data_IF_792933339037
#
_entry.id   IF_792933339037
#
_cell.length_a   1.000
_cell.length_b   1.000
_cell.length_c   1.000
_cell.angle_alpha   90.00
_cell.angle_beta   90.00
_cell.angle_gamma   90.00
#
_symmetry.space_group_name_H-M   'P 1'
#
loop_
_entity.id
_entity.type
_entity.pdbx_description
1 polymer ?
#
# COMPACT_ATOMS: atom_id res chain seq x y z
N UNK A 1 31.49 -11.70 26.10
CA UNK A 1 30.23 -11.14 24.81
C UNK A 1 29.11 -11.97 24.83
N UNK A 2 27.96 -11.57 25.69
CA UNK A 2 26.95 -12.38 25.06
C UNK A 2 25.98 -11.65 24.27
N UNK A 3 26.37 -12.79 23.04
CA UNK A 3 25.15 -13.01 21.62
C UNK A 3 23.81 -13.25 22.14
N UNK A 4 23.14 -12.42 21.84
CA UNK A 4 21.90 -11.94 22.15
C UNK A 4 20.99 -13.19 21.66
N UNK A 5 19.84 -13.87 22.09
CA UNK A 5 19.40 -14.92 21.98
C UNK A 5 18.91 -15.13 20.68
N UNK A 6 18.71 -16.47 19.46
CA UNK A 6 18.40 -16.16 18.55
C UNK A 6 16.75 -16.00 18.37
N UNK A 7 16.32 -15.10 17.45
CA UNK A 7 14.69 -14.44 17.18
C UNK A 7 13.94 -16.05 16.74
N UNK A 8 12.97 -16.67 17.66
CA UNK A 8 12.27 -17.91 17.18
C UNK A 8 11.30 -17.08 16.28
N UNK A 9 10.67 -17.30 14.90
CA UNK A 9 9.81 -16.43 14.74
C UNK A 9 8.69 -18.22 14.70
N UNK A 10 7.46 -18.20 15.88
CA UNK A 10 6.79 -19.38 15.89
C UNK A 10 5.67 -19.13 14.53
N UNK A 11 5.38 -20.50 14.30
CA UNK A 11 4.97 -20.83 13.10
C UNK A 11 3.13 -20.85 13.83
N UNK A 12 2.95 -20.97 14.76
CA UNK A 12 1.37 -20.50 15.20
C UNK A 12 1.24 -19.18 15.26
N UNK A 13 1.97 -18.45 15.26
CA UNK A 13 1.57 -16.87 14.89
C UNK A 13 0.75 -16.60 14.01
N UNK A 14 0.61 -17.55 12.69
CA UNK A 14 0.66 -17.32 11.66
C UNK A 14 1.04 -16.20 10.69
N UNK A 15 -0.24 -14.91 10.16
CA UNK A 15 0.65 -13.82 9.12
C UNK A 15 1.06 -12.47 10.36
N UNK A 16 0.79 -12.54 11.36
CA UNK A 16 1.47 -12.35 12.51
C UNK A 16 2.54 -12.58 13.27
N UNK A 17 3.29 -13.45 12.71
CA UNK A 17 4.49 -14.19 13.29
C UNK A 17 6.04 -13.17 13.52
N UNK A 18 5.81 -12.40 12.11
CA UNK A 18 7.20 -11.63 12.09
C UNK A 18 7.36 -10.66 13.38
N UNK A 19 5.71 -9.79 13.35
CA UNK A 19 5.65 -8.68 13.85
C UNK A 19 5.86 -8.97 15.59
N UNK A 20 5.30 -9.53 15.35
CA UNK A 20 5.25 -10.30 16.95
C UNK A 20 6.42 -10.67 17.57
N UNK A 21 7.42 -11.50 16.35
CA UNK A 21 8.94 -11.21 16.87
C UNK A 21 9.53 -10.59 16.69
N UNK A 22 9.34 -9.32 15.71
CA UNK A 22 10.31 -8.29 16.18
C UNK A 22 10.17 -6.94 17.48
N UNK A 23 8.28 -6.99 17.73
CA UNK A 23 7.41 -6.20 18.97
C UNK A 23 8.60 -6.93 20.17
N UNK A 24 8.50 -8.44 20.36
CA UNK A 24 9.30 -8.75 21.43
C UNK A 24 11.41 -8.91 21.47
N UNK A 25 11.52 -7.88 20.84
CA UNK A 25 12.74 -7.54 20.06
C UNK A 25 12.82 -5.69 20.28
N UNK A 26 11.90 -5.14 21.34
CA UNK A 26 11.85 -3.71 21.46
C UNK A 26 11.29 -2.91 20.18
N UNK A 27 11.29 -3.86 19.10
CA UNK A 27 10.75 -2.42 17.95
C UNK A 27 8.93 -2.84 17.91
N UNK A 28 8.49 -1.68 18.32
CA UNK A 28 7.10 -1.18 18.45
C UNK A 28 6.42 -1.15 17.53
N UNK A 29 6.56 -0.61 16.45
CA UNK A 29 6.26 0.36 15.47
C UNK A 29 6.64 -0.59 13.91
N UNK A 30 5.91 -1.78 13.66
CA UNK A 30 6.79 -2.51 12.71
C UNK A 30 5.40 -2.18 11.33
N UNK A 31 5.84 -1.64 10.34
CA UNK A 31 5.52 -1.37 9.16
C UNK A 31 5.60 -1.99 8.05
N UNK A 32 4.60 -2.38 7.38
CA UNK A 32 4.37 -3.15 6.36
C UNK A 32 4.24 -1.56 5.20
N UNK A 33 5.36 -2.62 3.83
CA UNK A 33 4.77 -1.48 2.85
C UNK A 33 4.88 -2.87 1.25
N UNK A 34 3.82 -2.29 0.32
CA UNK A 34 3.76 -3.39 -1.06
C UNK A 34 3.34 -2.51 -1.97
N UNK A 35 2.94 -2.80 -3.21
CA UNK A 35 2.81 -2.33 -4.31
C UNK A 35 1.76 -2.87 -4.90
N UNK A 36 0.72 -2.29 -5.49
CA UNK A 36 -0.16 -2.52 -6.84
C UNK A 36 0.21 -1.98 -8.11
N UNK A 37 -0.15 -2.59 -9.53
CA UNK A 37 -0.08 -1.99 -10.90
C UNK A 37 1.27 -2.77 -11.32
N UNK A 38 1.94 -2.91 -10.85
CA UNK A 38 3.36 -2.91 -11.08
C UNK A 38 2.86 -3.55 -12.48
N UNK A 39 2.41 -5.17 -12.80
CA UNK A 39 2.50 -5.46 -14.25
C UNK A 39 1.61 -4.82 -14.77
N UNK A 40 0.78 -3.85 -14.36
CA UNK A 40 -0.10 -3.17 -15.41
C UNK A 40 0.83 -2.14 -16.52
N UNK A 41 0.13 -2.53 -18.05
CA UNK A 41 0.74 -1.35 -18.79
C UNK A 41 -0.16 0.01 -18.57
N UNK A 42 -1.02 0.08 -17.95
CA UNK A 42 -1.72 1.39 -18.58
C UNK A 42 -2.62 1.34 -16.66
N UNK A 43 -2.34 2.58 -16.48
CA UNK A 43 -2.70 3.78 -15.02
C UNK A 43 -1.76 3.40 -14.30
N UNK A 44 -1.95 4.09 -13.00
CA UNK A 44 -0.53 4.68 -11.92
C UNK A 44 -0.04 2.91 -11.46
N UNK A 45 0.99 3.19 -10.47
CA UNK A 45 1.80 2.51 -9.99
C UNK A 45 1.16 3.17 -7.96
N UNK A 46 0.29 2.02 -7.73
CA UNK A 46 0.17 2.28 -6.10
C UNK A 46 1.06 1.72 -4.90
N UNK A 47 1.89 2.63 -4.75
CA UNK A 47 2.28 1.65 -3.33
C UNK A 47 1.67 2.36 -1.71
N UNK A 48 1.79 1.13 -0.69
CA UNK A 48 0.73 2.02 0.47
C UNK A 48 1.93 1.19 1.51
N UNK A 49 1.93 2.37 2.31
CA UNK A 49 2.38 1.35 3.92
C UNK A 49 1.60 1.41 5.22
N UNK A 50 1.72 0.55 6.16
CA UNK A 50 0.90 0.42 7.54
C UNK A 50 1.25 -0.16 7.98
N UNK A 51 1.22 0.54 9.73
CA UNK A 51 1.64 -0.17 10.63
C UNK A 51 0.15 -0.20 11.68
N UNK A 52 0.49 -1.99 12.30
CA UNK A 52 -0.86 -2.25 12.59
C UNK A 52 -0.76 -2.10 14.33
N UNK A 53 -1.86 -2.04 15.17
CA UNK A 53 -1.25 -2.52 16.74
C UNK A 53 -0.93 -3.48 16.87
N UNK A 54 -0.04 -3.34 17.94
CA UNK A 54 0.20 -4.57 19.55
C UNK A 54 -0.98 -5.35 19.55
N UNK A 55 -0.74 -6.95 19.58
CA UNK A 55 -1.58 -7.83 20.00
C UNK A 55 -3.04 -7.96 19.16
N UNK A 56 -4.42 -8.43 20.17
CA UNK A 56 -5.36 -8.56 19.30
C UNK A 56 -6.12 -7.16 18.46
N UNK A 57 -5.91 -5.90 18.96
CA UNK A 57 -6.19 -4.46 18.38
C UNK A 57 -5.64 -4.36 16.85
N UNK A 58 -4.82 -5.34 16.52
CA UNK A 58 -3.80 -5.27 14.93
C UNK A 58 -4.43 -6.50 14.53
N UNK A 59 -5.27 -7.37 15.08
CA UNK A 59 -5.65 -8.41 14.15
C UNK A 59 -6.43 -7.91 13.71
N UNK A 60 -6.76 -8.33 12.07
CA UNK A 60 -8.09 -8.10 11.16
C UNK A 60 -8.35 -9.32 10.38
N UNK A 61 -9.89 -9.63 10.49
CA UNK A 61 -10.34 -10.98 10.19
C UNK A 61 -10.34 -11.39 8.67
N UNK A 62 -10.16 -12.50 8.57
CA UNK A 62 -9.55 -12.68 7.29
C UNK A 62 -8.47 -11.94 6.33
N UNK A 63 -7.78 -11.24 6.88
CA UNK A 63 -6.77 -10.27 6.07
C UNK A 63 -5.67 -11.77 5.80
N UNK A 64 -5.49 -11.54 4.53
CA UNK A 64 -4.30 -12.62 3.60
C UNK A 64 -3.78 -11.65 1.91
N UNK A 65 -3.54 -12.30 1.85
CA UNK A 65 -2.66 -11.85 0.10
C UNK A 65 -3.88 -11.42 -0.69
N UNK A 66 -3.62 -10.63 -0.96
CA UNK A 66 -4.86 -9.57 -1.41
C UNK A 66 -5.59 -9.84 -2.95
N UNK A 67 -4.57 -11.12 -3.37
CA UNK A 67 -4.88 -11.31 -4.97
C UNK A 67 -5.93 -13.10 -4.33
N UNK A 68 -5.82 -13.53 -3.22
CA UNK A 68 -6.56 -14.65 -3.00
C UNK A 68 -8.13 -13.81 -1.99
N UNK A 69 -7.97 -12.89 -2.00
CA UNK A 69 -9.58 -12.06 -1.70
C UNK A 69 -10.68 -11.73 -2.63
N UNK A 70 -11.76 -12.54 -2.19
CA UNK A 70 -12.87 -11.25 -3.32
C UNK A 70 -12.82 -9.93 -3.23
N UNK A 71 -13.16 -9.95 -4.31
CA UNK A 71 -13.57 -8.13 -4.32
C UNK A 71 -14.36 -7.53 -3.17
N UNK A 72 -15.55 -7.79 -2.74
CA UNK A 72 -16.15 -7.86 -1.72
C UNK A 72 -15.39 -7.99 -0.09
N UNK A 73 -14.59 -9.07 -0.38
CA UNK A 73 -13.86 -9.24 1.02
C UNK A 73 -12.61 -8.34 1.25
N UNK A 74 -12.22 -8.13 0.06
CA UNK A 74 -11.32 -6.84 0.34
C UNK A 74 -11.44 -5.87 0.37
N UNK A 75 -12.33 -5.44 0.19
CA UNK A 75 -13.46 -3.58 0.50
C UNK A 75 -13.30 -4.16 1.87
N UNK A 76 -13.92 -4.70 2.37
CA UNK A 76 -14.35 -4.95 3.93
C UNK A 76 -12.98 -4.92 4.64
N UNK A 77 -11.83 -5.52 4.19
CA UNK A 77 -10.95 -5.70 4.75
C UNK A 77 -9.96 -4.50 4.61
N UNK A 78 -10.04 -3.84 3.88
CA UNK A 78 -9.52 -1.98 3.18
C UNK A 78 -9.91 -1.29 4.20
N UNK A 79 -11.40 -1.18 4.86
CA UNK A 79 -12.13 -0.54 5.90
C UNK A 79 -11.16 -0.70 7.07
N UNK A 80 -11.41 -2.00 7.44
CA UNK A 80 -11.07 -2.44 8.78
C UNK A 80 -9.43 -1.96 8.54
N UNK A 81 -9.10 -1.99 7.88
CA UNK A 81 -7.29 -1.43 8.18
C UNK A 81 -7.31 -0.30 8.10
N UNK A 82 -8.46 0.61 7.56
CA UNK A 82 -8.08 2.40 7.87
C UNK A 82 -8.70 2.46 9.16
N UNK A 83 -9.67 1.66 9.98
CA UNK A 83 -9.95 1.89 10.82
C UNK A 83 -9.23 1.72 12.56
N UNK A 84 -8.36 0.61 11.94
CA UNK A 84 -7.77 -0.31 13.27
C UNK A 84 -6.58 0.13 12.67
N UNK A 85 -5.34 0.84 11.99
CA UNK A 85 -4.46 0.94 11.47
C UNK A 85 -3.83 1.97 12.23
N UNK A 86 -2.50 2.01 12.90
CA UNK A 86 -2.02 3.10 14.22
C UNK A 86 -1.69 4.38 12.79
N UNK A 87 -0.87 4.13 11.77
CA UNK A 87 -0.99 4.84 10.11
C UNK A 87 -0.85 4.19 9.35
N UNK A 88 -1.17 4.81 8.46
CA UNK A 88 -1.49 4.19 7.33
C UNK A 88 -0.91 5.05 6.00
N UNK A 89 -0.51 5.41 4.76
CA UNK A 89 -0.17 5.97 3.84
C UNK A 89 -0.70 5.62 2.64
N UNK A 90 -0.86 6.24 1.77
CA UNK A 90 -1.51 5.38 -0.10
C UNK A 90 -0.49 6.78 -0.89
N UNK A 91 0.49 6.06 -1.73
CA UNK A 91 1.08 6.87 -2.94
C UNK A 91 0.93 6.55 -4.75
N UNK A 92 0.90 7.67 -4.87
CA UNK A 92 0.24 6.80 -6.35
C UNK A 92 1.47 7.66 -7.37
N UNK A 93 1.76 6.72 -8.07
CA UNK A 93 2.85 7.37 -8.76
C UNK A 93 1.78 7.15 -10.50
N UNK A 94 1.91 8.25 -10.80
CA UNK A 94 1.31 8.18 -12.51
C UNK A 94 1.74 7.56 -13.69
N UNK A 95 1.59 7.18 -14.86
CA UNK A 95 1.67 5.95 -16.27
C UNK A 95 2.95 6.98 -16.56
N UNK A 96 3.13 7.92 -16.58
CA UNK A 96 4.23 9.13 -17.02
C UNK A 96 5.27 9.16 -16.51
N UNK A 97 5.60 9.11 -14.77
CA UNK A 97 6.58 9.23 -14.27
C UNK A 97 6.97 7.76 -14.17
N UNK A 98 6.33 6.98 -14.07
CA UNK A 98 6.65 5.61 -14.34
C UNK A 98 7.61 5.42 -15.99
N UNK A 99 7.18 5.71 -16.74
CA UNK A 99 8.10 6.08 -18.24
C UNK A 99 9.02 6.86 -18.23
N UNK A 100 9.26 7.74 -17.71
CA UNK A 100 10.46 9.00 -17.34
C UNK A 100 11.29 7.97 -16.41
N UNK A 101 11.02 7.58 -14.88
CA UNK A 101 11.74 7.44 -14.42
C UNK A 101 12.39 5.43 -14.36
N UNK A 102 11.21 4.83 -14.97
CA UNK A 102 11.50 3.28 -15.01
C UNK A 102 10.83 2.64 -13.85
N UNK A 103 10.04 1.57 -14.36
CA UNK A 103 9.41 0.83 -13.09
C UNK A 103 9.90 0.81 -11.96
N UNK A 104 10.98 -0.19 -11.65
CA UNK A 104 11.93 -0.46 -10.68
C UNK A 104 11.96 0.82 -9.69
N UNK A 105 12.98 1.81 -10.47
CA UNK A 105 12.74 2.72 -9.62
C UNK A 105 11.88 3.66 -9.14
N UNK A 106 10.73 3.92 -9.62
CA UNK A 106 9.46 4.35 -9.04
C UNK A 106 8.63 3.48 -8.52
N UNK A 107 8.94 2.29 -8.25
CA UNK A 107 8.05 1.43 -7.19
C UNK A 107 9.01 1.43 -5.78
N UNK A 108 10.45 1.57 -5.94
CA UNK A 108 11.58 1.88 -4.92
C UNK A 108 10.61 3.30 -4.40
N UNK A 109 10.70 4.22 -5.41
CA UNK A 109 10.32 5.90 -4.93
C UNK A 109 8.69 5.86 -4.23
N UNK A 110 8.06 4.82 -4.93
CA UNK A 110 6.86 5.30 -4.09
C UNK A 110 6.77 4.29 -2.69
N UNK A 111 7.35 2.94 -2.56
CA UNK A 111 6.99 2.27 -1.31
C UNK A 111 8.13 3.15 -0.24
N UNK A 112 8.89 3.91 -0.06
CA UNK A 112 10.33 4.61 0.44
C UNK A 112 8.96 6.20 0.71
N UNK A 113 8.10 6.92 -0.56
CA UNK A 113 7.31 7.85 0.24
C UNK A 113 6.06 7.57 0.96
N UNK A 114 5.68 6.42 0.57
CA UNK A 114 4.78 5.63 1.44
C UNK A 114 5.23 5.40 2.63
N UNK A 115 6.40 5.08 2.88
CA UNK A 115 6.98 4.68 4.22
C UNK A 115 7.12 6.18 4.91
N UNK A 116 7.93 7.15 4.60
CA UNK A 116 8.31 8.35 5.27
C UNK A 116 6.93 9.32 5.23
N UNK A 117 5.72 8.64 4.63
CA UNK A 117 4.21 9.76 4.83
C UNK A 117 3.23 8.97 6.01
N UNK A 118 4.48 7.98 6.37
CA UNK A 118 3.35 7.27 7.96
C UNK A 118 3.73 8.85 8.79
N UNK A 119 2.27 8.99 9.69
CA UNK A 119 2.37 9.67 10.95
C UNK A 119 2.95 9.08 11.68
N UNK A 120 3.36 7.96 12.40
CA UNK A 120 3.73 7.34 13.19
C UNK A 120 5.20 6.88 12.92
N UNK A 121 6.17 7.04 12.97
CA UNK A 121 7.61 6.42 13.00
C UNK A 121 7.62 5.13 13.05
N UNK A 122 8.07 4.58 11.80
CA UNK A 122 8.26 2.96 12.38
C UNK A 122 9.62 2.99 12.85
N UNK A 123 10.12 1.69 13.98
CA UNK A 123 11.07 1.28 14.13
C UNK A 123 11.41 0.57 13.48
N UNK A 124 10.63 -0.49 12.75
CA UNK A 124 11.42 -1.77 11.98
C UNK A 124 10.46 -1.74 10.01
N UNK A 125 10.66 -1.58 9.44
CA UNK A 125 10.08 -1.72 8.40
C UNK A 125 10.38 -3.53 7.68
N UNK A 126 9.08 -3.83 6.96
CA UNK A 126 8.89 -5.21 6.37
C UNK A 126 8.34 -4.59 4.91
N UNK A 127 8.74 -5.20 3.73
CA UNK A 127 8.53 -4.40 2.56
C UNK A 127 8.68 -5.84 1.52
N UNK A 128 7.11 -5.90 1.10
CA UNK A 128 7.05 -7.36 -0.01
C UNK A 128 8.25 -7.17 -1.28
N UNK A 129 8.93 -8.39 -1.47
CA UNK A 129 10.05 -8.58 -2.79
C UNK A 129 11.42 -7.72 -2.48
N UNK A 130 11.41 -6.49 -2.69
CA UNK A 130 11.92 -5.58 -3.13
C UNK A 130 12.80 -4.88 -1.38
N UNK A 131 13.93 -4.85 -1.18
CA UNK A 131 14.81 -3.58 -0.08
C UNK A 131 14.45 -2.68 -0.76
N UNK A 132 14.21 -1.70 0.12
CA UNK A 132 14.26 0.05 0.02
C UNK A 132 15.24 0.63 0.82
N UNK A 133 16.09 0.83 -0.08
CA UNK A 133 17.01 1.69 0.13
C UNK A 133 17.05 3.06 0.83
N UNK A 134 18.07 3.40 1.89
CA UNK A 134 17.88 4.95 2.59
C UNK A 134 16.48 5.19 3.23
N UNK A 135 16.38 4.29 4.27
CA UNK A 135 15.41 4.64 5.29
C UNK A 135 16.35 4.86 6.22
N UNK A 136 16.20 5.78 7.34
CA UNK A 136 16.93 5.89 8.49
C UNK A 136 16.39 4.70 10.23
N UNK A 137 16.01 3.84 9.15
CA UNK A 137 15.38 2.72 10.22
C UNK A 137 15.59 1.75 9.77
N UNK A 138 16.21 0.16 10.51
CA UNK A 138 16.27 -0.95 9.88
C UNK A 138 14.72 -1.46 8.98
N UNK A 139 15.22 -2.37 8.37
CA UNK A 139 14.56 -3.19 7.47
C UNK A 139 14.51 -4.20 6.83
N UNK A 140 13.72 -5.52 6.32
CA UNK A 140 13.72 -6.56 5.25
C UNK A 140 12.83 -6.45 4.70
N UNK A 141 13.43 -6.67 3.38
CA UNK A 141 12.88 -7.49 2.34
C UNK A 141 12.13 -8.71 2.14
N UNK A 142 10.69 -9.31 2.49
CA UNK A 142 10.55 -10.44 2.53
C UNK A 142 9.60 -10.71 1.32
N UNK A 143 10.05 -12.16 1.39
CA UNK A 143 9.97 -12.62 -0.22
C UNK A 143 8.11 -13.62 0.25
N UNK A 144 7.36 -12.67 -0.50
CA UNK A 144 6.02 -12.66 -0.56
C UNK A 144 5.15 -12.44 1.24
N UNK A 145 6.00 -11.51 0.89
CA UNK A 145 5.74 -10.68 1.96
C UNK A 145 4.00 -10.32 2.70
N UNK A 146 3.54 -10.13 1.93
CA UNK A 146 1.81 -10.30 1.93
C UNK A 146 1.26 -11.26 2.04
N UNK A 147 2.22 -12.80 2.11
CA UNK A 147 1.60 -13.68 2.73
C UNK A 147 2.53 -14.42 4.26
N UNK A 148 3.10 -13.41 4.79
CA UNK A 148 4.00 -13.70 5.81
C UNK A 148 4.01 -12.68 7.02
N UNK A 149 3.37 -11.59 6.37
CA UNK A 149 3.83 -10.50 7.73
C UNK A 149 2.04 -10.07 7.53
N UNK A 150 1.77 -9.60 8.37
CA UNK A 150 0.25 -8.91 8.55
C UNK A 150 0.45 -7.29 7.73
N UNK A 151 1.59 -6.53 8.46
CA UNK A 151 1.17 -5.16 7.86
C UNK A 151 1.97 -5.24 6.68
N UNK A 152 2.30 -5.96 5.90
CA UNK A 152 2.97 -5.99 4.57
C UNK A 152 1.29 -6.75 3.39
N UNK A 153 0.49 -7.38 3.90
CA UNK A 153 -0.38 -8.08 3.90
C UNK A 153 -1.40 -6.49 3.82
N UNK A 154 -1.67 -5.65 4.89
CA UNK A 154 -2.53 -4.49 5.15
C UNK A 154 -2.56 -3.29 4.14
N UNK A 155 -0.91 -3.53 3.93
CA UNK A 155 -0.43 -2.70 2.93
C UNK A 155 -0.92 -3.14 1.38
N UNK A 156 -0.75 -4.42 1.22
CA UNK A 156 -1.19 -5.03 -0.31
C UNK A 156 -2.50 -4.72 -0.68
N UNK A 157 -3.41 -5.09 0.52
CA UNK A 157 -4.86 -4.55 0.54
C UNK A 157 -5.12 -2.95 0.38
N UNK A 158 -4.72 -1.98 0.94
CA UNK A 158 -4.86 -0.63 0.89
C UNK A 158 -4.54 -0.26 -0.83
N UNK A 159 -3.03 -0.76 -0.88
CA UNK A 159 -3.13 -0.19 -2.96
C UNK A 159 -3.41 -1.18 -3.94
N UNK A 160 -3.98 -2.24 -3.01
CA UNK A 160 -4.78 -2.80 -4.23
C UNK A 160 -6.51 -2.16 -4.48
N UNK A 161 -6.92 -1.80 -3.47
CA UNK A 161 -8.17 -1.49 -3.21
C UNK A 161 -8.46 -0.19 -4.21
N UNK A 162 -7.37 0.64 -3.79
CA UNK A 162 -6.71 2.32 -3.79
C UNK A 162 -6.45 1.99 -5.76
N UNK A 163 -5.75 1.73 -6.09
CA UNK A 163 -5.85 1.50 -7.50
C UNK A 163 -6.87 1.21 -8.27
N UNK A 164 -7.44 -0.05 -7.71
CA UNK A 164 -8.70 -0.85 -8.58
C UNK A 164 -10.14 0.39 -8.63
N UNK A 165 -9.90 0.64 -7.83
CA UNK A 165 -10.99 1.96 -7.68
C UNK A 165 -10.97 3.10 -8.58
N UNK A 166 -9.04 3.68 -9.19
CA UNK A 166 -8.80 4.24 -9.77
C UNK A 166 -8.82 3.84 -11.30
N UNK A 167 -8.73 2.81 -11.27
CA UNK A 167 -8.94 2.14 -12.63
C UNK A 167 -10.64 2.04 -13.28
N UNK A 168 -11.33 1.74 -12.16
CA UNK A 168 -12.46 2.01 -12.28
C UNK A 168 -13.10 3.26 -12.82
N UNK A 169 -12.69 4.49 -12.21
CA UNK A 169 -12.56 6.01 -12.74
C UNK A 169 -11.93 5.78 -14.18
N UNK A 170 -11.04 5.67 -14.10
CA UNK A 170 -10.29 5.59 -15.74
C UNK A 170 -10.98 4.62 -16.82
N UNK A 171 -11.87 3.73 -16.51
CA UNK A 171 -12.60 2.92 -17.70
C UNK A 171 -13.92 3.65 -17.89
N UNK A 172 -14.22 5.22 -16.68
CA UNK A 172 -14.93 6.16 -17.45
C UNK A 172 -15.16 7.23 -17.88
N UNK A 173 -13.25 7.44 -17.72
CA UNK A 173 -12.54 8.40 -18.55
C UNK A 173 -12.19 8.55 -20.09
N UNK A 174 -12.29 6.82 -20.25
CA UNK A 174 -11.72 5.83 -21.42
C UNK A 174 -12.30 4.90 -21.88
N UNK A 175 -13.67 5.03 -22.13
CA UNK A 175 -14.30 4.27 -22.57
C UNK A 175 -13.84 3.19 -23.68
N UNK A 176 -14.70 1.59 -23.56
CA UNK A 176 -14.22 1.14 -24.74
C UNK A 176 -12.55 0.17 -24.47
N UNK A 177 -11.78 0.65 -23.60
CA UNK A 177 -10.78 -0.18 -23.43
C UNK A 177 -10.74 -1.44 -22.62
N UNK A 178 -11.26 -1.06 -21.06
CA UNK A 178 -12.02 -2.62 -20.05
C UNK A 178 -11.47 -2.31 -19.23
N UNK A 179 -10.52 -1.14 -18.95
CA UNK A 179 -9.72 -0.65 -17.28
C UNK A 179 -10.52 -1.23 -15.77
N UNK A 180 -12.11 -1.03 -16.12
CA UNK A 180 -12.53 -1.31 -14.67
C UNK A 180 -12.67 -2.85 -14.77
N UNK A 181 -12.24 -4.26 -15.56
CA UNK A 181 -12.16 -5.44 -15.59
C UNK A 181 -11.03 -5.74 -15.48
N UNK A 182 -10.24 -5.67 -16.13
CA UNK A 182 -8.57 -6.20 -16.31
C UNK A 182 -7.43 -5.39 -15.40
N UNK A 183 -7.87 -4.01 -14.89
CA UNK A 183 -7.53 -3.16 -14.17
C UNK A 183 -6.17 -2.58 -14.80
N UNK A 184 -5.22 -2.74 -16.41
CA UNK A 184 -4.76 -2.29 -17.03
C UNK A 184 -3.83 -3.38 -17.14
N UNK A 185 -3.89 -4.62 -16.45
CA UNK A 185 -3.21 -5.76 -16.89
C UNK A 185 -3.24 -6.15 -18.03
N UNK A 186 -1.99 -6.68 -18.60
CA UNK A 186 -1.99 -7.44 -20.25
C UNK A 186 -2.76 -8.46 -19.95
N UNK A 187 -3.80 -8.69 -20.49
CA UNK A 187 -4.95 -9.57 -20.56
C UNK A 187 -5.11 -9.44 -22.57
N UNK A 188 -5.89 -10.33 -22.70
CA UNK A 188 -6.30 -10.90 -24.42
C UNK A 188 -7.36 -9.45 -24.73
N UNK A 189 -8.20 -9.11 -23.87
CA UNK A 189 -9.26 -8.13 -23.95
C UNK A 189 -8.44 -6.95 -23.72
N UNK A 190 -7.52 -6.07 -23.25
CA UNK A 190 -6.66 -5.53 -23.39
C UNK A 190 -6.13 -5.31 -24.70
N UNK A 191 -5.10 -6.03 -24.89
CA UNK A 191 -4.48 -6.22 -26.21
C UNK A 191 -4.99 -6.03 -27.15
N UNK A 192 -6.22 -6.74 -27.41
CA UNK A 192 -7.35 -6.40 -28.24
C UNK A 192 -8.03 -4.43 -28.38
N UNK A 193 -7.94 -4.46 -27.31
CA UNK A 193 -8.92 -2.95 -27.39
C UNK A 193 -7.19 -2.36 -27.31
N UNK A 194 -6.13 -2.33 -26.76
CA UNK A 194 -5.27 -1.80 -27.47
C UNK A 194 -4.80 -1.50 -28.70
N UNK A 195 -4.46 -2.06 -29.58
CA UNK A 195 -4.69 -2.84 -30.84
C UNK A 195 -5.59 -1.83 -32.15
N UNK A 196 -7.25 -2.04 -31.54
CA UNK A 196 -8.26 -1.69 -32.11
C UNK A 196 -8.15 0.42 -31.76
N UNK A 197 -7.71 0.50 -30.84
CA UNK A 197 -8.00 2.38 -30.33
C UNK A 197 -6.56 2.68 -30.64
N UNK A 198 -5.44 2.12 -30.16
CA UNK A 198 -4.26 2.53 -29.95
C UNK A 198 -3.91 3.25 -28.22
N UNK A 199 -3.05 3.53 -28.05
CA UNK A 199 -2.77 3.68 -26.69
C UNK A 199 -3.06 4.92 -26.27
N UNK A 200 -4.07 5.00 -25.06
CA UNK A 200 -4.37 6.61 -24.30
C UNK A 200 -3.53 6.71 -23.97
N UNK A 201 -3.30 8.15 -22.93
CA UNK A 201 -2.15 8.95 -21.88
C UNK A 201 -2.33 8.10 -20.97
N UNK A 202 -3.37 7.10 -20.39
CA UNK A 202 -2.68 6.32 -19.26
C UNK A 202 -2.41 5.17 -19.32
N UNK A 203 -1.51 4.92 -20.87
CA UNK A 203 -0.54 3.45 -20.99
C UNK A 203 0.67 4.26 -21.00
N UNK A 204 1.31 3.13 -19.73
CA UNK A 204 2.99 3.42 -20.22
C UNK A 204 3.58 2.78 -21.26
N UNK A 205 3.91 4.20 -21.77
CA UNK A 205 4.72 3.83 -23.11
C UNK A 205 6.40 2.93 -23.23
N UNK A 206 6.78 2.81 -21.95
CA UNK A 206 8.14 2.41 -21.59
C UNK A 206 7.99 0.74 -21.55
N UNK A 207 6.38 0.55 -21.71
CA UNK A 207 6.37 -1.29 -21.79
C UNK A 207 6.13 -1.48 -23.04
N UNK A 208 7.02 -2.44 -23.72
CA UNK A 208 7.14 -3.39 -24.85
C UNK A 208 5.75 -3.14 -25.63
N UNK A 209 4.58 -3.95 -24.84
CA UNK A 209 3.82 -4.00 -25.88
C UNK A 209 2.80 -2.68 -26.13
N UNK A 210 2.86 -1.33 -25.13
CA UNK A 210 2.23 -0.87 -25.63
C UNK A 210 3.36 0.35 -26.72
N UNK A 211 4.51 0.27 -26.62
CA UNK A 211 5.54 0.54 -27.46
C UNK A 211 5.20 0.32 -28.71
N UNK A 212 5.48 -1.18 -28.99
CA UNK A 212 4.84 -2.22 -30.52
C UNK A 212 3.95 -1.46 -30.96
N UNK A 213 2.93 -1.06 -30.16
CA UNK A 213 1.36 -0.61 -30.79
C UNK A 213 1.52 0.93 -31.41
N UNK A 214 2.41 1.85 -30.80
CA UNK A 214 2.88 3.22 -30.53
C UNK A 214 3.17 3.37 -32.30
N UNK A 215 3.69 2.55 -32.60
CA UNK A 215 4.49 2.61 -33.81
C UNK A 215 6.37 3.17 -33.27
N UNK A 216 6.61 3.46 -32.00
CA UNK A 216 7.41 3.95 -31.63
C UNK A 216 8.05 2.55 -31.17
N UNK A 217 9.20 1.91 -32.38
CA UNK A 217 10.01 0.92 -32.51
C UNK A 217 11.30 0.93 -31.43
N UNK A 218 10.75 0.42 -30.15
CA UNK A 218 12.11 0.49 -29.85
C UNK A 218 13.03 1.29 -28.80
N UNK A 219 12.36 2.50 -29.11
CA UNK A 219 13.20 3.65 -28.09
C UNK A 219 12.41 3.54 -26.41
N UNK A 220 13.69 2.78 -25.70
CA UNK A 220 13.59 3.01 -24.23
C UNK A 220 13.67 4.58 -23.96
N UNK A 221 12.75 4.64 -23.05
CA UNK A 221 13.24 6.05 -22.03
C UNK A 221 14.38 5.65 -21.99
N UNK A 222 15.69 6.65 -22.77
CA UNK A 222 16.70 6.74 -22.02
C UNK A 222 16.88 6.41 -20.37
N UNK A 223 17.52 5.13 -20.09
CA UNK A 223 17.64 5.07 -18.57
C UNK A 223 19.12 6.09 -18.81
N UNK A 224 17.98 7.13 -17.73
CA UNK A 224 19.74 8.10 -17.47
C UNK A 224 19.93 7.38 -16.67
N UNK A 225 21.47 6.61 -16.99
CA UNK A 225 22.48 6.97 -15.71
C UNK A 225 22.25 7.70 -14.57
N UNK A 226 22.03 7.37 -13.26
CA UNK A 226 22.31 9.12 -12.29
C UNK A 226 23.26 9.78 -12.16
N UNK A 227 22.92 10.93 -13.46
CA UNK A 227 23.72 11.69 -13.01
C UNK A 227 24.69 11.56 -12.21
N UNK A 228 25.97 11.35 -12.19
CA UNK A 228 26.89 11.51 -10.76
C UNK A 228 26.94 12.88 -10.28
N UNK A 229 26.16 12.39 -9.23
CA UNK A 229 25.21 13.11 -8.40
C UNK A 229 26.47 14.42 -7.54
N UNK A 230 26.81 15.25 -8.47
CA UNK A 230 27.40 16.43 -7.83
C UNK A 230 26.46 17.28 -7.01
N UNK A 231 27.13 17.04 -5.54
CA UNK A 231 26.67 17.49 -4.03
C UNK A 231 26.04 18.95 -4.22
N UNK A 232 25.62 19.29 -3.63
CA UNK A 232 25.03 20.60 -3.38
C UNK A 232 24.10 21.61 -4.03
N UNK A 233 22.77 20.70 -4.01
CA UNK A 233 21.71 22.15 -3.42
C UNK A 233 20.46 22.13 -3.23
N UNK A 234 19.68 22.90 -1.90
CA UNK A 234 18.78 22.25 -1.49
C UNK A 234 17.09 21.97 -2.19
N UNK A 235 16.72 20.73 -1.93
CA UNK A 235 15.62 20.52 -2.54
C UNK A 235 13.94 21.95 -1.76
N UNK A 236 14.16 22.24 -3.06
CA UNK A 236 12.73 23.51 -3.01
C UNK A 236 11.74 22.45 -3.04
N UNK A 237 10.46 22.35 -2.64
CA UNK A 237 9.15 21.87 -3.09
C UNK A 237 8.15 22.86 -3.79
N UNK A 238 7.79 21.37 -4.85
CA UNK A 238 6.82 21.88 -5.02
C UNK A 238 6.05 20.61 -5.84
N UNK A 239 5.59 20.02 -5.19
CA UNK A 239 4.66 18.81 -5.30
C UNK A 239 3.02 19.15 -4.59
N UNK A 240 1.91 18.69 -5.76
CA UNK A 240 0.54 18.99 -5.33
C UNK A 240 0.33 17.60 -4.25
N UNK A 241 -0.19 17.40 -3.48
CA UNK A 241 -0.52 15.63 -2.22
C UNK A 241 -1.67 15.42 -2.90
N UNK A 242 -1.53 14.58 -3.99
CA UNK A 242 -2.59 13.42 -3.97
C UNK A 242 -2.40 12.39 -3.48
N UNK A 243 -1.74 12.03 -2.13
CA UNK A 243 -1.56 10.85 -1.08
C UNK A 243 -3.06 11.02 0.11
N UNK A 244 -3.45 10.40 0.22
CA UNK A 244 -3.97 9.95 1.39
C UNK A 244 -3.23 9.75 2.36
N UNK A 245 -2.98 10.55 3.57
CA UNK A 245 -2.46 10.44 5.05
C UNK A 245 -3.24 10.09 5.91
N UNK A 246 -3.60 9.00 6.65
CA UNK A 246 -4.56 8.36 7.57
C UNK A 246 -4.15 8.11 9.08
N UNK A 247 -4.89 8.67 10.29
CA UNK A 247 -4.54 8.18 11.58
C UNK A 247 -5.93 7.88 12.22
N UNK A 248 -5.49 6.32 12.55
CA UNK A 248 -6.56 6.46 13.91
C UNK A 248 -6.97 6.79 14.91
N UNK A 249 -8.14 7.69 14.84
CA UNK A 249 -8.20 8.26 15.79
C UNK A 249 -7.74 7.95 16.93
N UNK A 250 -6.79 7.76 18.01
CA UNK A 250 -7.14 7.90 19.24
C UNK A 250 -7.95 8.46 20.17
N UNK A 251 -8.83 7.01 20.78
CA UNK A 251 -9.32 7.57 21.87
C UNK A 251 -11.17 8.55 21.53
N UNK A 252 -11.87 7.78 21.59
CA UNK A 252 -13.25 8.10 21.53
C UNK A 252 -13.65 7.94 23.18
N UNK A 253 -13.98 9.22 23.69
CA UNK A 253 -14.37 9.58 24.91
C UNK A 253 -15.48 8.67 25.72
N UNK A 254 -15.28 7.73 26.38
CA UNK A 254 -16.78 6.87 26.57
C UNK A 254 -17.63 7.80 27.29
N UNK A 255 -18.75 7.91 26.89
CA UNK A 255 -19.78 8.71 27.60
C UNK A 255 -19.77 8.35 28.78
N UNK A 256 -20.44 9.65 29.86
CA UNK A 256 -20.29 8.80 31.18
C UNK A 256 -21.55 8.32 31.42
N UNK A 257 -21.22 7.38 32.50
CA UNK A 257 -22.35 6.35 33.10
C UNK A 257 -23.68 6.76 33.24
N UNK A 258 -24.48 6.19 32.65
CA UNK A 258 -26.30 7.04 33.14
C UNK A 258 -26.12 6.61 34.33
N UNK A 259 -26.21 7.67 34.98
CA UNK A 259 -26.84 8.04 36.78
C UNK A 259 -28.05 6.96 36.85
N UNK A 260 -28.10 5.91 37.73
CA UNK A 260 -29.34 5.40 37.35
C UNK A 260 -30.49 6.28 37.51
N UNK A 261 -31.89 5.99 36.97
CA UNK A 261 -32.89 6.15 37.30
C UNK A 261 -33.12 6.29 38.52
N UNK A 262 -34.02 7.49 39.51
CA UNK A 262 -34.10 7.03 40.98
C UNK A 262 -35.27 5.87 41.07
N UNK A 263 -35.70 5.30 41.72
CA UNK A 263 -36.77 4.11 42.26
C UNK A 263 -37.36 4.96 42.64
N UNK A 264 -38.88 5.56 42.21
CA UNK A 264 -39.69 6.39 42.80
C UNK A 264 -40.53 5.14 43.38
N UNK A 265 -40.43 5.30 45.07
CA UNK A 265 -41.02 5.00 45.69
C UNK A 265 -42.99 5.12 46.18
N UNK A 266 -43.71 4.81 45.14
CA UNK A 266 -44.94 4.64 45.78
C UNK A 266 -45.12 4.01 46.83
N UNK A 267 -45.84 4.85 47.87
CA UNK A 267 -46.24 4.26 49.05
C UNK A 267 -47.65 5.68 48.96
N UNK A 268 -48.87 5.18 49.02
CA UNK A 268 -49.92 5.67 48.69
C UNK A 268 -50.75 6.39 50.08
N UNK A 269 -51.70 6.90 49.56
CA UNK A 269 -53.17 7.20 51.08
C UNK A 269 -54.38 7.72 49.76
N UNK A 270 -55.31 7.22 49.71
CA UNK A 270 -56.68 7.23 49.73
C UNK A 270 -57.45 6.20 50.28
#
# INVERSE_FOLDING_TARGET
MLTPPRTVVRREGGLYALERALQRRGFRHVAGADEAGRGACAGPLVAAAAILPEGRRGEIDGLADSKLLTPASRERIHDEVVARALAYAVVVIPAEEVDERGLHVSNLAAMRRALASLTTRPDYVLTDGFGVDGLDVPGLAVWKGDRVAACVAAASVLAKVTRDRMMVELDGAFPGYGFAEHKGYITAEHTAALRDRGPCREHRFSYVNVATVSGRDGAPPRARRPADVRRDEPMERSCPPGGTVGVALGEQPQPPASVGEDVVMEGGVR
#
